data_IF_158690507490
#
_entry.id   IF_158690507490
#
_cell.length_a   1.000
_cell.length_b   1.000
_cell.length_c   1.000
_cell.angle_alpha   90.00
_cell.angle_beta   90.00
_cell.angle_gamma   90.00
#
_symmetry.space_group_name_H-M   'P 1'
#
loop_
_entity.id
_entity.type
_entity.pdbx_description
1 polymer ?
#
# COMPACT_ATOMS: atom_id res chain seq x y z
N UNK A 1 6.71 8.02 32.72
CA UNK A 1 5.95 9.03 32.09
C UNK A 1 5.80 8.72 31.30
N UNK A 2 3.79 8.21 30.69
CA UNK A 2 3.76 7.32 29.14
C UNK A 2 4.16 8.64 28.34
N UNK A 3 4.29 7.23 26.98
CA UNK A 3 5.07 8.42 25.81
C UNK A 3 3.29 7.87 25.12
N UNK A 4 2.85 9.34 23.94
CA UNK A 4 1.57 8.72 23.24
C UNK A 4 1.78 9.06 21.63
N UNK A 5 1.78 8.04 20.76
CA UNK A 5 1.71 8.62 19.68
C UNK A 5 0.11 9.02 19.23
N UNK A 6 0.56 10.31 18.16
CA UNK A 6 -0.84 11.21 17.64
C UNK A 6 -0.23 11.46 16.40
N UNK A 7 -1.45 11.60 15.74
CA UNK A 7 -1.84 11.93 14.34
C UNK A 7 -2.70 13.13 14.40
N UNK A 8 -2.28 14.39 14.28
CA UNK A 8 -2.79 15.94 14.36
C UNK A 8 -3.04 16.35 12.82
N UNK A 9 -4.09 17.14 12.78
CA UNK A 9 -4.03 18.26 11.31
C UNK A 9 -3.54 19.36 12.06
N UNK A 10 -2.78 20.31 11.13
CA UNK A 10 -2.28 21.73 11.90
C UNK A 10 -3.41 22.16 10.99
N UNK A 11 -3.49 23.63 11.40
CA UNK A 11 -4.68 24.84 10.61
C UNK A 11 -4.49 24.68 9.29
N UNK A 12 -3.19 24.85 8.23
CA UNK A 12 -3.71 24.32 7.11
C UNK A 12 -3.93 23.23 6.45
N UNK A 13 -4.81 22.18 7.34
CA UNK A 13 -5.39 20.62 6.93
C UNK A 13 -4.07 20.01 6.76
N UNK A 14 -3.11 20.11 6.97
CA UNK A 14 -1.87 19.24 7.19
C UNK A 14 -1.34 17.65 7.80
N UNK A 15 -1.54 16.79 8.20
CA UNK A 15 -1.37 15.71 8.91
C UNK A 15 -0.13 16.13 9.25
N UNK A 16 0.06 16.09 11.16
CA UNK A 16 1.51 16.04 12.04
C UNK A 16 1.28 14.61 12.61
N UNK A 17 2.50 13.56 12.31
CA UNK A 17 2.39 13.06 13.44
C UNK A 17 3.82 12.52 14.15
N UNK A 18 3.70 12.16 15.32
CA UNK A 18 4.90 12.01 16.15
C UNK A 18 4.32 11.61 17.26
N UNK A 19 5.62 11.65 18.41
CA UNK A 19 5.27 11.24 19.79
C UNK A 19 4.97 11.88 20.72
N UNK A 20 4.47 12.25 21.76
CA UNK A 20 3.96 13.16 22.71
C UNK A 20 4.67 12.66 24.39
N UNK A 21 4.87 13.38 24.82
CA UNK A 21 4.92 12.36 26.37
C UNK A 21 4.10 13.37 27.09
N UNK A 22 3.16 12.30 27.90
CA UNK A 22 2.00 13.38 28.95
C UNK A 22 1.53 12.93 29.72
N UNK A 23 1.15 13.34 31.15
CA UNK A 23 0.12 12.37 31.95
C UNK A 23 -0.97 11.13 31.88
N UNK A 24 -1.73 12.00 30.89
CA UNK A 24 -3.05 11.44 30.46
C UNK A 24 -3.28 11.53 28.94
N UNK A 25 -4.47 10.94 28.21
CA UNK A 25 -4.54 10.85 27.51
C UNK A 25 -5.45 12.74 27.16
N UNK A 26 -6.15 13.21 28.06
CA UNK A 26 -6.73 14.55 28.26
C UNK A 26 -5.82 15.33 28.11
N UNK A 27 -4.10 14.96 28.89
CA UNK A 27 -2.71 16.12 29.25
C UNK A 27 -2.52 16.08 27.49
N UNK A 28 -2.55 15.02 26.88
CA UNK A 28 -1.98 14.67 25.63
C UNK A 28 -2.27 15.61 24.78
N UNK A 29 -3.84 15.70 24.86
CA UNK A 29 -4.97 16.39 23.84
C UNK A 29 -4.97 18.00 23.74
N UNK A 30 -4.58 18.20 25.64
CA UNK A 30 -4.55 19.67 25.41
C UNK A 30 -2.91 20.01 25.24
N UNK A 31 -2.37 19.72 25.43
CA UNK A 31 -1.12 19.81 25.10
C UNK A 31 -0.79 20.09 23.42
N UNK A 32 -1.50 19.28 22.62
CA UNK A 32 -1.77 19.43 21.05
C UNK A 32 -2.19 20.74 20.45
N UNK A 33 -3.60 20.79 21.38
CA UNK A 33 -4.17 22.23 21.27
C UNK A 33 -3.53 23.39 21.73
N UNK A 34 -2.90 23.32 22.62
CA UNK A 34 -1.72 24.25 22.59
C UNK A 34 -0.71 24.64 21.32
N UNK A 35 -0.52 23.98 20.72
CA UNK A 35 0.30 23.69 19.64
C UNK A 35 -0.42 24.09 18.32
N UNK A 36 -1.52 24.30 18.59
CA UNK A 36 -2.74 24.76 17.18
C UNK A 36 -2.61 23.53 16.66
N UNK A 37 -2.82 21.95 17.12
CA UNK A 37 -2.67 20.54 16.00
C UNK A 37 -3.89 20.33 16.89
N UNK A 38 -4.94 19.99 15.51
CA UNK A 38 -6.53 19.04 16.12
C UNK A 38 -5.78 17.39 15.99
N UNK A 39 -6.07 17.12 17.11
CA UNK A 39 -5.70 15.61 17.25
C UNK A 39 -6.51 14.94 16.28
N UNK A 40 -6.57 14.06 15.66
CA UNK A 40 -7.25 13.30 14.42
C UNK A 40 -7.38 11.64 15.16
N UNK A 41 -6.11 11.05 16.03
CA UNK A 41 -6.23 10.16 16.37
C UNK A 41 -4.62 9.79 17.55
N UNK A 42 -5.54 9.24 18.94
CA UNK A 42 -4.29 9.31 20.08
C UNK A 42 -4.20 7.60 20.37
N UNK A 43 -2.55 7.18 20.52
CA UNK A 43 -2.82 5.90 20.96
C UNK A 43 -2.06 6.48 22.20
N UNK A 44 -2.13 5.37 23.13
CA UNK A 44 -0.84 5.10 24.15
C UNK A 44 0.40 4.11 23.47
N UNK A 45 1.58 5.10 23.64
CA UNK A 45 2.12 3.65 23.64
C UNK A 45 2.55 2.65 24.73
N UNK A 46 2.44 2.03 24.91
CA UNK A 46 2.57 1.26 26.02
C UNK A 46 4.15 0.56 25.92
N UNK A 47 4.96 0.96 26.87
CA UNK A 47 6.07 1.20 27.51
C UNK A 47 6.74 -0.43 26.95
N UNK A 48 7.93 0.10 26.02
CA UNK A 48 9.16 -0.98 25.68
C UNK A 48 9.01 -0.89 24.31
N UNK A 49 9.39 -0.94 23.00
CA UNK A 49 10.29 -0.79 22.34
C UNK A 49 10.87 0.48 21.55
N UNK A 50 12.25 1.17 21.44
CA UNK A 50 12.39 1.84 20.80
C UNK A 50 12.21 0.87 19.15
N UNK A 51 11.05 0.82 18.73
CA UNK A 51 11.07 1.02 17.12
C UNK A 51 10.95 2.33 16.34
N UNK A 52 11.85 2.64 15.40
CA UNK A 52 11.34 3.47 14.75
C UNK A 52 10.27 3.87 14.04
N UNK A 53 9.27 4.83 14.43
CA UNK A 53 8.02 5.37 14.18
C UNK A 53 8.38 4.93 12.34
N UNK A 54 8.07 4.76 11.78
CA UNK A 54 7.98 4.66 10.57
C UNK A 54 6.88 5.96 10.18
N UNK A 55 7.25 6.47 9.51
CA UNK A 55 6.35 8.03 9.33
C UNK A 55 5.10 7.42 8.38
N UNK A 56 3.78 7.37 8.83
CA UNK A 56 2.39 6.70 8.46
C UNK A 56 2.69 7.30 7.08
N UNK A 57 2.89 8.39 6.10
CA UNK A 57 3.20 8.37 5.38
C UNK A 57 3.88 7.51 3.98
N UNK A 58 4.41 7.01 4.93
CA UNK A 58 5.68 5.95 4.53
C UNK A 58 5.03 4.60 3.82
N UNK A 59 3.39 4.44 4.54
CA UNK A 59 3.14 2.76 4.18
C UNK A 59 2.44 3.05 2.94
N UNK A 60 1.21 4.03 2.55
CA UNK A 60 0.82 4.34 1.39
C UNK A 60 1.51 4.37 -0.08
N UNK A 61 3.11 5.52 0.10
CA UNK A 61 3.89 4.81 -1.00
C UNK A 61 4.75 4.11 -1.00
N UNK A 62 4.44 3.01 -0.75
CA UNK A 62 5.62 1.93 -0.78
C UNK A 62 4.83 0.63 -1.70
N UNK A 63 3.55 0.87 -1.95
CA UNK A 63 3.18 -0.79 -2.74
C UNK A 63 3.49 -0.23 -4.00
N UNK A 64 3.53 0.88 -4.45
CA UNK A 64 3.51 0.91 -5.86
C UNK A 64 4.88 -0.13 -6.65
N UNK A 65 4.51 -0.78 -8.12
CA UNK A 65 5.52 -0.99 -9.15
C UNK A 65 6.69 0.28 -9.54
N UNK A 66 8.13 0.08 -9.67
CA UNK A 66 8.86 1.18 -10.27
C UNK A 66 8.52 0.97 -11.85
N UNK A 67 8.38 1.62 -12.66
CA UNK A 67 8.53 1.68 -14.07
C UNK A 67 9.45 0.72 -14.81
N UNK A 68 10.61 0.08 -14.29
CA UNK A 68 11.22 -1.22 -14.87
C UNK A 68 10.76 -2.47 -14.28
N UNK A 69 10.29 -2.38 -13.11
CA UNK A 69 9.26 -3.73 -12.44
C UNK A 69 7.81 -3.54 -13.25
N UNK A 70 6.78 -3.11 -13.51
CA UNK A 70 6.12 -2.85 -14.01
C UNK A 70 6.13 -3.70 -15.74
N UNK A 71 6.91 -2.68 -16.41
CA UNK A 71 7.87 -2.83 -17.82
C UNK A 71 7.83 -4.93 -18.02
N UNK A 72 8.89 -5.10 -16.58
CA UNK A 72 9.35 -6.58 -16.82
C UNK A 72 8.26 -7.64 -16.56
N UNK A 73 7.58 -7.32 -15.45
CA UNK A 73 5.87 -7.81 -15.64
C UNK A 73 5.23 -8.18 -16.14
N UNK A 74 4.95 -6.76 -17.83
CA UNK A 74 4.11 -6.79 -18.34
C UNK A 74 4.86 -7.94 -19.29
N UNK A 75 5.96 -7.56 -19.42
CA UNK A 75 6.39 -9.09 -20.81
C UNK A 75 6.32 -9.84 -20.14
N UNK A 76 6.74 -10.16 -19.04
CA UNK A 76 6.60 -11.78 -18.65
C UNK A 76 5.45 -12.08 -19.05
N UNK A 77 4.29 -11.60 -18.17
CA UNK A 77 2.90 -12.44 -18.26
C UNK A 77 2.48 -11.90 -20.12
N UNK A 78 2.92 -11.49 -21.07
CA UNK A 78 2.38 -11.45 -22.53
C UNK A 78 3.36 -12.63 -23.11
N UNK A 79 4.57 -12.83 -22.59
CA UNK A 79 4.78 -14.43 -23.32
C UNK A 79 4.42 -15.37 -22.35
N UNK A 80 4.04 -15.55 -21.49
CA UNK A 80 3.53 -16.65 -20.65
C UNK A 80 2.01 -16.86 -20.77
N UNK A 81 1.34 -16.09 -20.83
CA UNK A 81 -0.32 -16.07 -21.51
C UNK A 81 -0.58 -16.53 -22.54
N UNK A 82 0.84 -16.88 -23.48
CA UNK A 82 0.53 -17.59 -24.74
C UNK A 82 1.04 -18.88 -24.89
N UNK A 83 1.53 -19.62 -23.35
CA UNK A 83 1.77 -21.10 -23.49
C UNK A 83 1.12 -21.32 -21.98
N UNK A 84 0.35 -20.64 -21.47
CA UNK A 84 0.47 -21.09 -19.92
C UNK A 84 -1.23 -20.25 -19.79
N UNK A 85 -2.21 -20.81 -18.76
CA UNK A 85 -3.08 -20.37 -18.36
C UNK A 85 -2.81 -19.15 -17.46
N UNK A 86 -3.50 -17.74 -17.40
CA UNK A 86 -3.47 -16.93 -16.91
C UNK A 86 -3.04 -17.15 -15.39
N UNK A 87 -3.66 -17.56 -14.31
CA UNK A 87 -3.34 -18.29 -13.55
C UNK A 87 -1.84 -18.64 -12.96
N UNK A 88 -1.52 -19.23 -13.93
CA UNK A 88 -0.01 -20.05 -14.00
C UNK A 88 0.74 -19.41 -14.03
N UNK A 89 0.90 -18.43 -15.05
CA UNK A 89 1.66 -16.96 -15.79
C UNK A 89 1.73 -16.24 -14.49
N UNK A 90 0.85 -15.67 -13.66
CA UNK A 90 0.88 -15.15 -12.35
C UNK A 90 1.52 -15.90 -11.65
N UNK A 91 1.35 -16.66 -11.05
CA UNK A 91 2.23 -17.62 -10.35
C UNK A 91 3.48 -17.46 -10.51
N UNK A 92 3.63 -18.10 -11.89
CA UNK A 92 5.44 -18.42 -12.10
C UNK A 92 5.88 -16.79 -12.24
N UNK A 93 5.62 -15.72 -12.07
CA UNK A 93 6.29 -14.20 -11.78
C UNK A 93 6.45 -14.25 -10.80
N UNK A 94 4.66 -14.49 -9.98
CA UNK A 94 5.37 -14.16 -8.71
C UNK A 94 6.28 -14.98 -7.75
N UNK A 95 6.60 -16.50 -8.22
CA UNK A 95 8.07 -17.17 -7.75
C UNK A 95 9.07 -16.65 -7.89
N UNK A 96 8.90 -16.26 -9.19
CA UNK A 96 10.66 -15.91 -9.87
C UNK A 96 10.16 -14.15 -9.49
N UNK A 97 10.00 -13.48 -8.84
CA UNK A 97 10.01 -11.90 -8.75
C UNK A 97 11.71 -11.79 -7.55
N UNK A 98 12.64 -11.64 -8.07
CA UNK A 98 13.85 -10.85 -7.17
C UNK A 98 13.16 -10.16 -6.13
N UNK A 99 12.69 -9.46 -6.19
CA UNK A 99 12.04 -8.16 -5.39
C UNK A 99 11.06 -8.76 -4.25
N UNK A 100 10.56 -8.89 -3.13
CA UNK A 100 9.50 -9.29 -2.32
C UNK A 100 8.43 -8.50 -2.57
N UNK A 101 8.34 -7.01 -2.62
CA UNK A 101 7.32 -5.80 -3.02
C UNK A 101 7.04 -6.11 -4.54
N UNK A 102 7.11 -7.11 -5.66
CA UNK A 102 7.16 -7.38 -6.93
C UNK A 102 5.94 -8.96 -6.46
N UNK A 103 6.29 -9.21 -5.50
CA UNK A 103 5.84 -10.81 -5.44
C UNK A 103 4.62 -10.29 -4.44
N UNK A 104 4.55 -9.69 -3.65
CA UNK A 104 3.39 -9.48 -3.03
C UNK A 104 2.43 -8.69 -3.78
N UNK A 105 3.19 -7.91 -5.12
CA UNK A 105 1.87 -7.20 -5.59
C UNK A 105 1.05 -7.91 -6.59
N UNK A 106 1.97 -8.87 -7.07
CA UNK A 106 1.87 -10.32 -8.16
C UNK A 106 0.78 -11.34 -7.41
N UNK A 107 1.18 -11.33 -6.27
CA UNK A 107 0.08 -12.72 -5.35
C UNK A 107 -0.96 -11.91 -5.11
N UNK A 108 -1.14 -10.61 -5.24
CA UNK A 108 -2.76 -9.87 -4.72
C UNK A 108 -3.32 -9.98 -5.97
N UNK A 109 -2.76 -9.96 -7.20
CA UNK A 109 -3.96 -9.86 -8.53
C UNK A 109 -3.98 -11.21 -8.69
N UNK A 110 -2.98 -12.09 -8.29
CA UNK A 110 -3.14 -13.89 -8.10
C UNK A 110 -4.50 -13.72 -7.63
N UNK A 111 -4.25 -13.80 -6.58
CA UNK A 111 -5.36 -14.29 -5.75
C UNK A 111 -6.64 -13.52 -6.14
N UNK A 112 -7.15 -12.26 -6.76
CA UNK A 112 -7.79 -11.37 -7.19
C UNK A 112 -8.66 -12.64 -8.42
N UNK A 113 -7.91 -13.22 -9.54
CA UNK A 113 -7.74 -13.94 -10.57
C UNK A 113 -8.58 -15.45 -9.89
N UNK A 114 -8.03 -16.08 -8.82
CA UNK A 114 -8.15 -17.37 -8.35
C UNK A 114 -9.80 -17.27 -7.81
N UNK A 115 -10.03 -15.88 -7.07
CA UNK A 115 -11.41 -15.59 -6.54
C UNK A 115 -12.41 -15.48 -7.87
N UNK A 116 -11.95 -15.47 -8.90
CA UNK A 116 -12.94 -15.51 -10.18
C UNK A 116 -12.83 -13.69 -11.03
N UNK A 117 -12.05 -12.86 -10.34
CA UNK A 117 -12.14 -11.49 -10.72
C UNK A 117 -11.72 -11.53 -12.15
N UNK A 118 -11.95 -10.84 -13.07
CA UNK A 118 -11.08 -9.67 -14.34
C UNK A 118 -9.93 -9.88 -13.94
N UNK A 119 -8.57 -9.86 -14.60
CA UNK A 119 -6.89 -9.41 -14.85
C UNK A 119 -7.43 -8.19 -14.52
N UNK A 120 -7.91 -7.42 -14.75
CA UNK A 120 -8.11 -5.64 -14.80
C UNK A 120 -8.55 -5.28 -13.55
N UNK A 121 -9.95 -6.02 -13.14
CA UNK A 121 -10.50 -6.15 -11.44
C UNK A 121 -9.05 -6.24 -10.32
N UNK A 122 -8.53 -7.32 -10.71
CA UNK A 122 -7.61 -7.95 -9.97
C UNK A 122 -6.34 -6.62 -10.14
N UNK A 123 -6.42 -6.52 -11.03
CA UNK A 123 -4.78 -5.37 -11.14
C UNK A 123 -5.58 -4.44 -10.47
N UNK A 124 -7.02 -3.76 -10.43
CA UNK A 124 -7.60 -2.65 -9.39
C UNK A 124 -7.22 -2.77 -8.32
N UNK A 125 -6.97 -3.75 -7.78
CA UNK A 125 -6.18 -4.13 -5.87
C UNK A 125 -5.06 -3.23 -5.41
N UNK A 126 -4.04 -3.57 -6.96
CA UNK A 126 -3.02 -2.44 -6.49
C UNK A 126 -3.12 -1.63 -7.55
N UNK A 127 -4.12 -0.86 -7.38
CA UNK A 127 -4.46 0.48 -8.77
C UNK A 127 -2.98 1.27 -8.41
N UNK A 128 -2.28 1.85 -7.51
CA UNK A 128 -1.15 2.46 -7.51
C UNK A 128 0.12 2.07 -8.50
N UNK A 129 0.26 0.42 -8.43
CA UNK A 129 1.04 -0.12 -9.71
C UNK A 129 0.50 -0.28 -10.99
N UNK A 130 -0.73 -0.41 -10.95
CA UNK A 130 -1.53 -0.59 -12.41
C UNK A 130 -2.35 0.74 -12.51
N UNK A 131 -1.69 1.36 -13.16
CA UNK A 131 -2.63 2.99 -14.09
C UNK A 131 -3.93 2.68 -14.87
N UNK A 132 -4.78 3.51 -14.39
CA UNK A 132 -6.19 3.28 -14.89
C UNK A 132 -6.71 3.51 -16.78
N UNK A 133 -5.15 3.96 -17.41
CA UNK A 133 -5.52 3.12 -18.93
C UNK A 133 -4.70 1.94 -18.95
N UNK A 134 -3.51 1.95 -18.25
CA UNK A 134 -3.16 0.24 -18.29
C UNK A 134 -3.80 -0.61 -17.99
N UNK A 135 -4.95 -0.70 -16.92
CA UNK A 135 -5.95 -1.81 -16.78
C UNK A 135 -7.36 -1.15 -17.67
N UNK A 136 -7.44 -0.27 -18.19
CA UNK A 136 -8.03 -0.24 -19.09
C UNK A 136 -8.21 -1.36 -20.28
N UNK A 137 -6.74 -1.34 -20.88
CA UNK A 137 -6.34 -1.57 -22.12
C UNK A 137 -6.45 -3.10 -21.66
N UNK A 138 -5.87 -3.99 -20.52
CA UNK A 138 -6.43 -4.90 -20.22
C UNK A 138 -7.64 -5.57 -20.18
N UNK A 139 -8.55 -4.68 -19.84
CA UNK A 139 -10.30 -4.88 -19.55
C UNK A 139 -10.37 -5.19 -21.39
N UNK A 140 -10.14 -4.19 -22.00
CA UNK A 140 -10.48 -4.08 -23.28
C UNK A 140 -9.63 -5.23 -24.37
N UNK A 141 -8.56 -6.32 -23.86
CA UNK A 141 -8.02 -7.57 -24.30
C UNK A 141 -8.64 -8.44 -23.60
N UNK A 142 -8.74 -8.58 -22.32
CA UNK A 142 -10.34 -9.67 -21.61
C UNK A 142 -11.23 -9.77 -22.44
N UNK A 143 -12.15 -8.55 -23.09
CA UNK A 143 -13.60 -8.50 -23.50
C UNK A 143 -13.31 -8.78 -24.82
N UNK A 144 -12.39 -8.78 -25.55
CA UNK A 144 -12.33 -9.36 -26.90
C UNK A 144 -11.71 -11.10 -27.20
N UNK A 145 -11.10 -11.29 -25.99
CA UNK A 145 -10.65 -13.11 -26.04
C UNK A 145 -9.26 -12.76 -26.31
#
# INVERSE_FOLDING_TARGET
MPTFDYLALDTAGRERTGTLTAASESDARALLERRKLLPVRLGAAAETRTVPVPALSAGFARRKLSSKALTLFTRQLATLISVSPLEESLRSIAVQAEQKRVADVVWRVHGGVVEGRRLADAMALESASFPPLYRAMVAAGEGSG
#
